data_IF_891329766087
#
_entry.id   IF_891329766087
#
_cell.length_a   1.000
_cell.length_b   1.000
_cell.length_c   1.000
_cell.angle_alpha   90.00
_cell.angle_beta   90.00
_cell.angle_gamma   90.00
#
_symmetry.space_group_name_H-M   'P 1'
#
loop_
_entity.id
_entity.type
_entity.pdbx_description
1 polymer ?
#
# COMPACT_ATOMS: atom_id res chain seq x y z
N UNK A 1 59.84 -15.49 -14.36
CA UNK A 1 58.36 -14.97 -14.98
C UNK A 1 57.49 -15.60 -13.49
N UNK A 2 56.82 -14.88 -12.80
CA UNK A 2 56.05 -15.32 -11.25
C UNK A 2 54.64 -15.00 -11.40
N UNK A 3 53.82 -15.87 -11.64
CA UNK A 3 52.40 -15.89 -11.95
C UNK A 3 51.73 -15.09 -10.67
N UNK A 4 51.23 -13.80 -10.97
CA UNK A 4 50.51 -13.06 -10.08
C UNK A 4 49.16 -12.68 -10.93
N UNK A 5 48.18 -13.87 -10.69
CA UNK A 5 46.71 -12.90 -10.81
C UNK A 5 45.65 -13.98 -10.57
N UNK A 6 45.67 -14.82 -9.55
CA UNK A 6 44.73 -15.43 -8.71
C UNK A 6 44.03 -14.99 -7.72
N UNK A 7 44.25 -13.47 -7.42
CA UNK A 7 43.95 -13.17 -6.53
C UNK A 7 42.63 -11.99 -6.79
N UNK A 8 42.85 -11.43 -8.12
CA UNK A 8 41.78 -10.47 -8.45
C UNK A 8 40.24 -10.89 -8.83
N UNK A 9 40.32 -12.38 -9.35
CA UNK A 9 39.24 -12.93 -10.05
C UNK A 9 38.21 -13.13 -8.74
N UNK A 10 38.82 -13.72 -7.53
CA UNK A 10 38.12 -14.11 -6.65
C UNK A 10 37.19 -13.00 -6.07
N UNK A 11 37.34 -11.56 -5.90
CA UNK A 11 37.11 -10.83 -5.42
C UNK A 11 35.86 -9.87 -5.97
N UNK A 12 35.92 -10.27 -7.30
CA UNK A 12 34.64 -9.60 -7.78
C UNK A 12 33.53 -10.51 -7.90
N UNK A 13 33.42 -12.00 -7.20
CA UNK A 13 32.40 -12.43 -7.87
C UNK A 13 31.50 -12.90 -6.54
N UNK A 14 31.57 -12.64 -5.17
CA UNK A 14 30.78 -12.15 -4.10
C UNK A 14 29.96 -11.04 -4.31
N UNK A 15 29.87 -10.24 -4.89
CA UNK A 15 29.26 -9.40 -5.38
C UNK A 15 27.66 -9.67 -6.04
N UNK A 16 28.41 -10.47 -6.69
CA UNK A 16 26.86 -10.96 -7.75
C UNK A 16 25.62 -11.25 -7.20
N UNK A 17 24.67 -11.17 -7.23
CA UNK A 17 23.20 -11.70 -6.71
C UNK A 17 23.10 -13.21 -7.00
N UNK A 18 23.22 -13.93 -5.88
CA UNK A 18 23.32 -15.73 -5.44
C UNK A 18 22.03 -15.91 -6.16
N UNK A 19 22.10 -16.96 -6.56
CA UNK A 19 20.80 -17.58 -7.58
C UNK A 19 19.33 -17.43 -6.22
N UNK A 20 19.56 -17.79 -5.19
CA UNK A 20 18.56 -17.66 -4.35
C UNK A 20 17.80 -15.33 -4.34
N UNK A 21 18.60 -14.92 -4.59
CA UNK A 21 18.71 -13.31 -4.75
C UNK A 21 17.76 -12.95 -5.71
N UNK A 22 18.43 -13.92 -6.83
CA UNK A 22 17.34 -13.65 -8.12
C UNK A 22 16.43 -14.40 -8.27
N UNK A 23 16.08 -15.49 -8.15
CA UNK A 23 14.65 -16.04 -7.17
C UNK A 23 13.90 -14.94 -6.55
N UNK A 24 14.23 -14.56 -5.33
CA UNK A 24 13.75 -13.70 -4.66
C UNK A 24 13.07 -12.14 -5.21
N UNK A 25 14.26 -11.82 -5.83
CA UNK A 25 14.01 -10.64 -6.93
C UNK A 25 12.67 -11.31 -8.35
N UNK A 26 12.77 -12.32 -8.50
CA UNK A 26 12.05 -12.39 -9.42
C UNK A 26 10.91 -12.86 -9.00
N UNK A 27 10.13 -13.21 -8.00
CA UNK A 27 8.66 -13.21 -7.14
C UNK A 27 8.52 -11.98 -6.39
N UNK A 28 9.34 -10.95 -6.37
CA UNK A 28 9.06 -9.43 -5.93
C UNK A 28 8.76 -8.71 -7.16
N UNK A 29 9.45 -8.76 -8.13
CA UNK A 29 8.74 -8.25 -9.79
C UNK A 29 7.83 -8.82 -10.25
N UNK A 30 7.46 -9.72 -10.30
CA UNK A 30 6.42 -10.69 -10.38
C UNK A 30 4.70 -10.33 -9.53
N UNK A 31 5.21 -10.03 -8.21
CA UNK A 31 4.40 -9.44 -7.49
C UNK A 31 3.88 -7.85 -7.33
N UNK A 32 5.05 -6.61 -7.61
CA UNK A 32 5.12 -5.38 -7.71
C UNK A 32 4.17 -5.01 -9.19
N UNK A 33 3.83 -6.44 -10.44
CA UNK A 33 3.04 -6.38 -11.42
C UNK A 33 1.64 -6.57 -11.47
N UNK A 34 1.38 -7.19 -9.88
CA UNK A 34 -0.28 -7.63 -9.36
C UNK A 34 -0.93 -6.42 -9.11
N UNK A 35 -0.65 -5.29 -9.50
CA UNK A 35 -1.95 -3.64 -8.50
C UNK A 35 -3.59 -4.20 -8.92
N UNK A 36 -3.69 -4.71 -10.02
CA UNK A 36 -5.26 -5.70 -10.34
C UNK A 36 -5.74 -6.45 -8.99
N UNK A 37 -4.58 -7.42 -8.37
CA UNK A 37 -5.10 -8.25 -7.26
C UNK A 37 -4.92 -7.70 -5.85
N UNK A 38 -4.10 -6.45 -6.36
CA UNK A 38 -3.71 -5.73 -4.43
C UNK A 38 -5.24 -4.71 -4.65
N UNK A 39 -5.82 -4.59 -5.27
CA UNK A 39 -6.93 -3.28 -5.30
C UNK A 39 -7.72 -4.25 -4.98
N UNK A 40 -8.34 -5.69 -5.07
CA UNK A 40 -9.45 -6.29 -4.14
C UNK A 40 -9.07 -6.60 -2.49
N UNK A 41 -7.61 -7.06 -2.56
CA UNK A 41 -7.45 -7.23 -1.17
C UNK A 41 -7.21 -5.39 -0.48
N UNK A 42 -6.72 -4.49 -0.48
CA UNK A 42 -7.03 -3.77 -0.33
C UNK A 42 -8.48 -2.86 0.24
N UNK A 43 -9.67 -3.44 -0.18
CA UNK A 43 -11.11 -3.24 0.07
C UNK A 43 -11.68 -4.33 0.60
N UNK A 44 -11.18 -5.40 0.59
CA UNK A 44 -11.24 -6.44 1.83
C UNK A 44 -10.74 -6.62 3.19
N UNK A 45 -9.65 -5.84 3.05
CA UNK A 45 -9.25 -5.57 4.08
C UNK A 45 -10.09 -4.43 4.77
N UNK A 46 -10.04 -3.29 4.21
CA UNK A 46 -10.56 -2.18 4.91
C UNK A 46 -11.80 -2.55 5.03
N UNK A 47 -12.84 -3.11 4.81
CA UNK A 47 -14.11 -3.97 4.62
C UNK A 47 -13.98 -5.06 6.28
N UNK A 48 -13.01 -5.43 6.43
CA UNK A 48 -13.18 -6.09 7.73
C UNK A 48 -12.56 -5.25 9.03
N UNK A 49 -11.45 -4.19 8.81
CA UNK A 49 -11.99 -3.41 9.27
C UNK A 49 -12.73 -2.78 10.44
N UNK A 50 -13.69 -2.18 9.52
CA UNK A 50 -14.77 -1.68 9.75
C UNK A 50 -15.66 -2.55 10.27
N UNK A 51 -15.68 -3.71 10.01
CA UNK A 51 -16.86 -4.70 10.57
C UNK A 51 -16.00 -5.11 11.75
N UNK A 52 -14.91 -5.50 12.30
CA UNK A 52 -14.43 -6.00 13.57
C UNK A 52 -14.27 -4.54 14.34
N UNK A 53 -14.77 -3.45 14.08
CA UNK A 53 -14.73 -2.33 14.85
C UNK A 53 -16.08 -2.20 15.53
N UNK A 54 -16.94 -2.77 14.88
CA UNK A 54 -18.45 -3.17 15.08
C UNK A 54 -18.58 -4.09 16.40
N UNK A 55 -17.87 -5.27 16.79
CA UNK A 55 -17.79 -6.37 17.42
C UNK A 55 -16.88 -6.23 18.39
N UNK A 56 -16.41 -4.37 18.44
CA UNK A 56 -16.30 -4.49 20.10
C UNK A 56 -14.88 -5.07 20.80
N UNK A 57 -14.90 -5.15 22.35
CA UNK A 57 -13.96 -5.45 23.29
C UNK A 57 -14.05 -6.98 23.39
N UNK A 58 -15.23 -7.51 22.71
CA UNK A 58 -15.07 -9.39 22.51
C UNK A 58 -13.74 -9.68 21.94
N UNK A 59 -12.79 -11.08 23.06
CA UNK A 59 -11.77 -11.52 22.97
C UNK A 59 -11.97 -12.72 22.05
N UNK A 60 -11.23 -12.69 20.84
CA UNK A 60 -11.23 -13.69 19.98
C UNK A 60 -10.34 -14.70 20.11
N UNK A 61 -11.32 -16.10 21.16
CA UNK A 61 -10.46 -17.19 21.38
C UNK A 61 -9.65 -17.74 19.82
N UNK A 62 -8.01 -17.90 20.11
CA UNK A 62 -7.75 -18.31 18.76
C UNK A 62 -6.46 -17.34 17.83
N UNK A 63 -7.23 -16.09 18.47
CA UNK A 63 -5.92 -15.17 18.02
C UNK A 63 -5.57 -14.46 18.52
N UNK A 64 -4.43 -15.30 19.03
CA UNK A 64 -3.15 -14.38 20.61
C UNK A 64 -4.02 -14.02 21.26
N UNK A 65 -4.83 -13.81 21.51
CA UNK A 65 -5.87 -13.26 22.82
C UNK A 65 -6.12 -11.58 22.46
N UNK A 66 -5.74 -10.93 21.03
CA UNK A 66 -6.02 -10.06 20.58
C UNK A 66 -8.06 -9.89 20.65
N UNK A 67 -8.40 -8.63 20.67
CA UNK A 67 -10.14 -7.99 20.44
C UNK A 67 -10.17 -7.49 19.51
N UNK A 68 -11.74 -7.56 19.32
CA UNK A 68 -12.12 -7.01 18.34
C UNK A 68 -11.29 -5.77 17.54
N UNK A 69 -11.12 -4.70 18.24
CA UNK A 69 -10.81 -2.97 18.16
C UNK A 69 -8.83 -3.58 17.65
N UNK A 70 -8.33 -4.45 18.31
CA UNK A 70 -7.00 -4.63 17.74
C UNK A 70 -6.92 -5.68 16.75
N UNK A 71 -7.29 -6.60 16.46
CA UNK A 71 -8.00 -7.14 14.78
C UNK A 71 -8.05 -6.16 13.62
N UNK A 72 -8.85 -5.13 14.17
CA UNK A 72 -9.62 -4.40 13.26
C UNK A 72 -8.08 -3.21 12.86
N UNK A 73 -7.29 -3.00 13.94
CA UNK A 73 -6.02 -2.26 13.49
C UNK A 73 -5.30 -3.16 12.98
N UNK A 74 -5.25 -4.17 13.16
CA UNK A 74 -4.30 -5.28 11.95
C UNK A 74 -4.69 -5.26 10.57
N UNK A 75 -6.47 -5.37 10.59
CA UNK A 75 -6.46 -5.28 9.13
C UNK A 75 -6.55 -3.58 8.99
N UNK A 76 -6.55 -2.61 9.41
CA UNK A 76 -5.89 -1.54 8.80
C UNK A 76 -5.25 -1.44 8.32
N UNK A 77 -3.83 -1.55 9.08
CA UNK A 77 -2.32 -1.77 9.06
C UNK A 77 -2.53 -2.52 7.56
N UNK A 78 -3.18 -3.76 7.10
CA UNK A 78 -2.89 -4.34 6.12
C UNK A 78 -3.64 -3.46 5.00
N UNK A 79 -4.61 -2.64 5.29
CA UNK A 79 -5.21 -2.15 4.10
C UNK A 79 -3.92 -0.79 3.32
N UNK A 80 -3.19 -0.43 4.65
CA UNK A 80 -2.57 0.66 4.20
C UNK A 80 -1.60 0.18 3.82
N UNK A 81 -1.24 -0.96 4.16
CA UNK A 81 0.24 -1.52 3.48
C UNK A 81 0.20 -1.56 1.72
N UNK A 82 -1.63 -2.09 1.51
CA UNK A 82 -1.41 -2.45 0.19
C UNK A 82 -1.81 -0.99 -0.69
N UNK A 83 -1.92 0.03 0.13
CA UNK A 83 -2.33 1.38 -0.68
C UNK A 83 -1.30 2.01 -0.63
N UNK A 84 -0.29 1.45 0.08
CA UNK A 84 1.31 1.78 -0.72
C UNK A 84 1.62 1.18 -1.73
N UNK A 85 1.63 -0.10 -1.91
CA UNK A 85 2.20 -1.29 -3.04
C UNK A 85 1.45 -0.44 -3.79
N UNK A 86 0.01 -0.23 -3.72
CA UNK A 86 -0.64 0.56 -5.16
C UNK A 86 0.06 1.86 -5.64
N UNK A 87 -0.06 2.56 -4.62
CA UNK A 87 0.70 3.86 -4.96
C UNK A 87 2.16 4.26 -5.21
N UNK A 88 2.83 3.00 -4.66
CA UNK A 88 4.43 3.27 -5.39
C UNK A 88 4.50 2.92 -6.80
N UNK A 89 3.69 2.45 -7.46
CA UNK A 89 4.20 1.88 -9.35
C UNK A 89 3.23 2.55 -10.01
N UNK A 90 3.75 3.93 -10.63
CA UNK A 90 3.27 4.41 -11.71
C UNK A 90 1.99 3.84 -12.31
N UNK A 91 0.82 4.44 -12.63
CA UNK A 91 0.02 4.09 -13.02
C UNK A 91 -0.07 4.50 -14.94
N UNK A 92 -0.08 3.57 -15.28
CA UNK A 92 0.10 3.48 -16.98
C UNK A 92 -1.34 3.54 -17.65
N UNK A 93 -2.51 3.87 -16.98
CA UNK A 93 -4.15 3.59 -17.55
C UNK A 93 -4.99 4.60 -16.82
N UNK A 94 -6.08 5.43 -17.03
CA UNK A 94 -6.61 6.08 -16.22
C UNK A 94 -7.41 5.04 -15.10
N UNK A 95 -7.72 3.56 -15.85
CA UNK A 95 -8.35 2.74 -14.34
C UNK A 95 -7.32 2.17 -13.33
N UNK A 96 -6.29 2.68 -13.70
CA UNK A 96 -5.46 2.41 -12.48
C UNK A 96 -4.70 3.46 -11.57
N UNK A 97 -5.15 4.86 -12.39
CA UNK A 97 -4.73 6.00 -11.80
C UNK A 97 -6.66 6.15 -11.01
N UNK A 98 -8.00 6.18 -11.58
CA UNK A 98 -9.11 5.93 -10.26
C UNK A 98 -8.71 5.05 -9.43
N UNK A 99 -8.17 3.56 -9.29
CA UNK A 99 -7.77 3.21 -8.54
C UNK A 99 -7.29 4.13 -7.21
N UNK A 100 -6.37 4.50 -7.15
CA UNK A 100 -5.73 5.64 -6.44
C UNK A 100 -6.19 6.64 -6.19
N UNK A 101 -7.29 6.81 -6.82
CA UNK A 101 -8.45 8.24 -6.49
C UNK A 101 -9.14 7.50 -5.64
N UNK A 102 -9.73 6.26 -5.62
CA UNK A 102 -11.11 5.87 -4.86
C UNK A 102 -9.93 5.58 -3.37
N UNK A 103 -9.00 5.07 -3.57
CA UNK A 103 -8.13 4.96 -2.18
C UNK A 103 -7.65 6.20 -1.55
N UNK A 104 -7.72 7.04 -2.00
CA UNK A 104 -7.34 8.83 -1.24
C UNK A 104 -9.03 9.33 -1.02
N UNK A 105 -9.35 8.73 -1.93
CA UNK A 105 -10.63 8.95 -1.00
C UNK A 105 -11.52 8.76 0.09
N UNK A 106 -11.28 7.24 -0.07
CA UNK A 106 -11.43 6.38 0.70
C UNK A 106 -11.05 6.79 2.66
N UNK A 107 -9.92 6.64 2.53
CA UNK A 107 -8.88 7.16 3.27
C UNK A 107 -9.06 8.23 3.96
N UNK A 108 -9.22 9.80 2.89
CA UNK A 108 -9.54 10.65 3.48
C UNK A 108 -11.04 11.24 4.25
N UNK A 109 -11.84 10.69 4.09
CA UNK A 109 -13.48 10.66 4.83
C UNK A 109 -12.98 9.30 6.23
N UNK A 110 -12.18 8.40 6.32
CA UNK A 110 -12.13 7.69 7.26
C UNK A 110 -12.01 8.10 8.62
N UNK A 111 -12.67 8.15 9.77
CA UNK A 111 -12.50 9.41 11.19
C UNK A 111 -11.31 8.61 11.37
N UNK A 112 -10.34 9.37 11.63
CA UNK A 112 -9.13 9.56 12.41
C UNK A 112 -8.15 8.86 11.76
N UNK A 113 -8.27 8.48 10.41
CA UNK A 113 -7.31 7.48 9.82
C UNK A 113 -6.20 9.36 9.06
N UNK A 114 -6.08 10.27 8.81
CA UNK A 114 -5.95 11.34 8.84
C UNK A 114 -4.67 11.56 9.62
N UNK A 115 -5.33 11.04 10.92
CA UNK A 115 -4.01 11.46 12.30
C UNK A 115 -3.53 10.60 12.56
N UNK A 116 -3.47 9.21 11.78
CA UNK A 116 -3.53 7.61 12.67
C UNK A 116 -2.38 7.26 11.75
N UNK A 117 -2.71 7.62 10.33
CA UNK A 117 -1.46 7.41 9.63
C UNK A 117 -1.18 8.25 8.39
N UNK A 118 -0.13 8.06 7.91
CA UNK A 118 0.29 8.98 6.87
C UNK A 118 -0.11 8.88 5.31
N UNK A 119 -0.56 7.22 5.10
CA UNK A 119 -0.96 6.88 3.99
C UNK A 119 -1.68 7.35 2.80
N UNK A 120 -2.77 7.87 3.64
CA UNK A 120 -3.68 8.69 2.69
C UNK A 120 -2.71 10.35 1.95
N UNK A 121 -2.09 10.68 2.26
CA UNK A 121 -0.98 11.62 2.39
C UNK A 121 -0.11 11.20 1.15
N UNK A 122 0.69 9.97 0.92
CA UNK A 122 1.59 9.29 0.16
C UNK A 122 0.61 9.03 -0.98
N UNK A 123 -0.74 8.22 -0.84
CA UNK A 123 -1.34 7.99 -2.06
C UNK A 123 -1.49 9.16 -2.67
N UNK A 124 -2.15 10.66 -2.04
CA UNK A 124 -2.13 11.53 -2.80
C UNK A 124 -1.06 12.21 -3.81
N UNK A 125 -0.18 12.15 -3.28
CA UNK A 125 0.85 12.57 -3.56
C UNK A 125 1.40 11.88 -5.29
N UNK A 126 0.69 9.99 -5.08
CA UNK A 126 1.54 9.77 -6.24
C UNK A 126 0.03 9.45 -7.35
N UNK A 127 -0.69 9.57 -6.86
CA UNK A 127 -1.80 9.92 -7.85
C UNK A 127 -2.09 11.10 -8.70
N UNK A 128 -1.97 12.73 -7.58
CA UNK A 128 -1.48 13.64 -8.70
C UNK A 128 -0.30 13.51 -9.65
N UNK A 129 0.86 12.88 -8.99
CA UNK A 129 1.96 12.81 -10.19
C UNK A 129 1.46 12.01 -11.67
N UNK A 130 0.77 10.81 -11.05
CA UNK A 130 0.29 10.15 -12.19
C UNK A 130 -0.61 10.68 -13.12
N UNK A 131 -1.45 11.36 -12.70
CA UNK A 131 -2.34 12.43 -13.16
C UNK A 131 -2.14 13.37 -14.08
N UNK A 132 -0.34 13.85 -13.77
CA UNK A 132 0.03 14.34 -14.23
C UNK A 132 0.58 14.36 -15.09
N UNK A 133 1.42 12.54 -14.84
CA UNK A 133 1.75 12.16 -16.31
C UNK A 133 0.87 11.52 -17.23
N UNK A 134 -0.14 11.39 -16.60
CA UNK A 134 -1.00 10.98 -17.79
C UNK A 134 -1.93 12.29 -18.69
N UNK A 135 -1.45 13.38 -18.38
CA UNK A 135 -2.20 14.06 -18.72
C UNK A 135 -3.76 14.77 -18.21
N UNK A 136 -4.05 14.43 -16.93
CA UNK A 136 -5.22 14.14 -16.72
C UNK A 136 -5.28 15.69 -15.42
N UNK A 137 -6.23 16.47 -15.38
CA UNK A 137 -6.45 17.32 -14.64
C UNK A 137 -7.55 17.15 -12.96
N UNK A 138 -6.50 16.80 -11.85
CA UNK A 138 -7.50 16.63 -11.01
C UNK A 138 -8.03 17.77 -10.76
N UNK A 139 -9.24 17.57 -9.80
CA UNK A 139 -9.39 18.40 -9.28
C UNK A 139 -10.20 18.16 -8.11
N UNK A 140 -10.14 19.09 -7.06
CA UNK A 140 -10.76 18.60 -5.36
C UNK A 140 -12.13 18.35 -5.60
N UNK A 141 -12.81 17.38 -5.03
CA UNK A 141 -14.09 17.52 -4.69
C UNK A 141 -14.84 18.55 -3.33
N UNK A 142 -15.40 19.02 -3.67
CA UNK A 142 -16.01 20.12 -2.50
C UNK A 142 -16.40 18.99 -1.69
N UNK A 143 -15.94 19.17 -0.32
CA UNK A 143 -16.56 18.48 1.03
C UNK A 143 -17.79 18.93 1.01
N UNK A 144 -18.59 18.04 0.91
CA UNK A 144 -20.19 18.24 1.16
C UNK A 144 -20.33 17.61 2.63
N UNK A 145 -20.24 18.84 3.86
CA UNK A 145 -20.74 18.67 5.58
C UNK A 145 -22.03 19.17 5.20
N UNK A 146 -22.47 17.66 4.98
CA UNK A 146 -24.03 17.15 5.52
C UNK A 146 -24.20 18.67 6.45
N UNK A 147 -25.90 18.69 6.59
CA UNK A 147 -26.37 19.87 7.08
C UNK A 147 -26.46 19.96 8.87
N UNK A 148 -24.94 20.16 8.75
CA UNK A 148 -24.43 20.33 10.69
C UNK A 148 -23.33 20.61 11.18
N UNK A 149 -22.37 20.87 10.44
CA UNK A 149 -21.11 21.57 10.57
C UNK A 149 -21.32 23.00 10.91
N UNK A 150 -21.15 22.91 12.47
CA UNK A 150 -20.80 23.84 13.17
C UNK A 150 -19.45 24.63 12.93
N UNK A 151 -19.51 26.07 13.23
CA UNK A 151 -18.00 26.47 12.78
C UNK A 151 -17.71 27.09 14.30
#
# INVERSE_FOLDING_TARGET
MKTMNDGAAAAEDDARPTRDDLARYSRAYRLSTKHARMFPMWQAALAHALLLDHDDDDMHEGYAGLNGRQLAEGARAMARTFALLIAEAPARNEQELERKIEIYQTMSFLPGEMERSRTAYMVEVAMHADASALGIALRKMPYDAGPGGVQ
#
